data_IF_936393974923
#
_entry.id   IF_936393974923
#
_cell.length_a   1.000
_cell.length_b   1.000
_cell.length_c   1.000
_cell.angle_alpha   90.00
_cell.angle_beta   90.00
_cell.angle_gamma   90.00
#
_symmetry.space_group_name_H-M   'P 1'
#
loop_
_entity.id
_entity.type
_entity.pdbx_description
1 polymer ?
#
# COMPACT_ATOMS: atom_id res chain seq x y z
N UNK A 1 -19.40 13.24 -15.03
CA UNK A 1 -18.78 14.36 -14.14
C UNK A 1 -17.35 14.46 -14.37
N UNK A 2 -16.61 13.02 -15.56
CA UNK A 2 -15.18 13.42 -16.20
C UNK A 2 -15.36 14.50 -17.03
N UNK A 3 -16.63 14.67 -18.20
CA UNK A 3 -16.73 15.98 -18.80
C UNK A 3 -16.43 17.07 -18.16
N UNK A 4 -16.91 17.08 -17.13
CA UNK A 4 -17.02 18.65 -16.20
C UNK A 4 -15.86 18.69 -15.81
N UNK A 5 -14.90 18.08 -15.67
CA UNK A 5 -13.71 18.11 -15.44
C UNK A 5 -12.58 18.06 -16.17
N UNK A 6 -12.76 17.56 -17.40
CA UNK A 6 -12.46 18.53 -19.21
C UNK A 6 -12.77 19.63 -19.44
N UNK A 7 -13.72 20.28 -19.50
CA UNK A 7 -14.31 21.05 -19.49
C UNK A 7 -13.59 22.35 -18.47
N UNK A 8 -13.43 22.10 -16.61
CA UNK A 8 -12.62 22.67 -16.70
C UNK A 8 -11.07 23.26 -16.47
N UNK A 9 -10.53 21.92 -16.76
CA UNK A 9 -9.21 22.14 -17.33
C UNK A 9 -9.09 22.88 -18.56
N UNK A 10 -10.04 22.80 -19.60
CA UNK A 10 -9.43 23.72 -20.70
C UNK A 10 -9.98 25.21 -20.48
N UNK A 11 -10.69 25.43 -19.59
CA UNK A 11 -11.08 26.85 -18.88
C UNK A 11 -9.97 27.20 -18.53
N UNK A 12 -8.97 26.39 -17.82
CA UNK A 12 -8.13 26.81 -17.31
C UNK A 12 -6.42 27.10 -18.20
N UNK A 13 -6.35 26.71 -19.06
CA UNK A 13 -5.89 26.69 -19.86
C UNK A 13 -5.94 27.44 -21.16
N UNK A 14 -7.20 27.67 -21.61
CA UNK A 14 -7.65 29.14 -22.11
C UNK A 14 -7.56 30.38 -21.48
N UNK A 15 -7.78 30.83 -20.21
CA UNK A 15 -7.29 31.72 -19.03
C UNK A 15 -5.96 31.79 -19.15
N UNK A 16 -5.24 30.55 -19.03
CA UNK A 16 -3.49 31.06 -18.95
C UNK A 16 -3.12 31.59 -20.25
N UNK A 17 -3.69 31.36 -21.23
CA UNK A 17 -3.20 31.81 -22.76
C UNK A 17 -3.56 33.19 -23.11
N UNK A 18 -4.63 33.55 -22.26
CA UNK A 18 -4.91 35.27 -22.47
C UNK A 18 -4.21 35.84 -21.69
N UNK A 19 -3.73 35.48 -20.61
CA UNK A 19 -3.02 35.94 -19.95
C UNK A 19 -1.09 36.30 -20.67
N UNK A 20 -1.13 35.45 -21.01
CA UNK A 20 0.48 34.96 -21.80
C UNK A 20 0.55 35.85 -23.01
N UNK A 21 -0.68 36.10 -23.50
CA UNK A 21 -0.24 37.16 -24.76
C UNK A 21 -0.91 38.71 -24.36
N UNK A 22 -1.72 39.33 -23.30
CA UNK A 22 -1.33 40.47 -22.25
C UNK A 22 -0.42 41.12 -22.05
N UNK A 23 0.99 39.72 -21.43
CA UNK A 23 2.35 40.29 -20.84
C UNK A 23 2.99 40.40 -22.44
N UNK A 24 2.82 39.79 -23.33
CA UNK A 24 3.57 39.98 -24.57
C UNK A 24 3.40 41.21 -25.31
N UNK A 25 2.50 42.41 -25.29
CA UNK A 25 1.70 43.18 -25.80
C UNK A 25 2.51 44.63 -25.18
N UNK A 26 2.80 44.65 -23.80
CA UNK A 26 3.11 45.35 -23.25
C UNK A 26 5.11 46.18 -23.39
N UNK A 27 4.96 46.17 -24.44
CA UNK A 27 6.28 46.92 -25.02
C UNK A 27 6.74 48.01 -25.31
N UNK A 28 6.91 49.45 -24.54
CA UNK A 28 6.73 50.57 -24.67
C UNK A 28 6.09 51.39 -23.98
N UNK A 29 6.04 52.31 -22.84
CA UNK A 29 6.19 53.21 -22.50
C UNK A 29 6.51 53.56 -21.36
N UNK A 30 7.54 54.39 -20.82
CA UNK A 30 7.68 55.22 -19.65
C UNK A 30 7.02 55.85 -19.70
N UNK A 31 6.64 56.08 -18.21
CA UNK A 31 6.04 57.00 -17.09
C UNK A 31 6.48 56.23 -15.55
N UNK A 32 7.00 57.66 -14.38
CA UNK A 32 7.02 57.40 -13.51
C UNK A 32 6.12 57.07 -12.23
N UNK A 33 6.55 56.27 -11.84
CA UNK A 33 6.01 55.19 -10.80
C UNK A 33 4.90 56.12 -9.20
N UNK A 34 4.18 56.21 -8.51
CA UNK A 34 4.90 55.78 -7.06
C UNK A 34 4.73 54.14 -6.91
N UNK A 35 5.27 53.94 -5.73
CA UNK A 35 5.31 52.58 -5.54
C UNK A 35 4.41 51.43 -4.97
N UNK A 36 4.58 50.04 -5.85
CA UNK A 36 3.53 49.33 -5.49
C UNK A 36 3.75 48.39 -4.61
N UNK A 37 2.86 48.24 -3.80
CA UNK A 37 2.38 47.06 -2.87
C UNK A 37 2.75 45.77 -3.53
N UNK A 38 3.48 44.62 -3.35
CA UNK A 38 3.99 43.63 -3.58
C UNK A 38 2.72 42.56 -4.18
N UNK A 39 2.31 42.92 -4.72
CA UNK A 39 1.50 41.75 -5.89
C UNK A 39 2.31 41.35 -7.15
N UNK A 40 2.87 40.23 -6.55
CA UNK A 40 3.54 39.23 -7.63
C UNK A 40 2.10 38.73 -8.87
N UNK A 41 1.38 39.49 -9.44
CA UNK A 41 0.42 38.58 -10.57
C UNK A 41 1.18 37.44 -10.96
N UNK A 42 0.26 36.76 -10.79
CA UNK A 42 0.54 35.72 -10.93
C UNK A 42 0.58 34.85 -12.35
N UNK A 43 1.82 34.74 -12.77
CA UNK A 43 2.80 34.24 -14.02
C UNK A 43 1.66 33.32 -14.67
N UNK A 44 0.80 33.13 -15.08
CA UNK A 44 -0.83 32.35 -15.96
C UNK A 44 0.00 30.52 -15.71
N UNK A 45 -0.03 30.16 -14.74
CA UNK A 45 -0.04 28.54 -15.19
C UNK A 45 -0.62 27.72 -15.44
N UNK A 46 -0.25 27.27 -16.88
CA UNK A 46 -1.11 26.24 -18.02
C UNK A 46 -0.82 24.91 -17.24
N UNK A 47 -2.00 23.96 -17.18
CA UNK A 47 -2.04 22.52 -17.01
C UNK A 47 -0.84 21.93 -18.10
N UNK A 48 0.20 21.26 -17.86
CA UNK A 48 1.09 20.44 -19.03
C UNK A 48 0.80 19.29 -19.35
N UNK A 49 -0.36 18.39 -17.89
CA UNK A 49 -0.37 17.19 -18.23
C UNK A 49 -1.69 17.10 -17.19
N UNK A 50 -2.17 16.14 -16.84
CA UNK A 50 -3.17 15.43 -16.23
C UNK A 50 -3.42 13.82 -16.25
N UNK A 51 -3.78 13.63 -14.83
CA UNK A 51 -4.46 12.01 -14.42
C UNK A 51 -5.46 11.82 -13.71
N UNK A 52 -6.37 11.36 -13.80
CA UNK A 52 -7.85 11.37 -13.49
C UNK A 52 -8.31 9.93 -13.21
N UNK A 53 -8.50 9.35 -12.22
CA UNK A 53 -8.99 8.19 -11.77
C UNK A 53 -10.33 8.48 -11.15
N UNK A 54 -11.39 7.58 -11.95
CA UNK A 54 -12.51 7.37 -11.50
C UNK A 54 -12.51 5.83 -10.63
N UNK A 55 -12.87 5.58 -9.00
CA UNK A 55 -13.30 4.67 -8.67
C UNK A 55 -14.94 4.61 -8.26
N UNK A 56 -15.17 3.83 -8.60
CA UNK A 56 -16.93 3.26 -8.32
C UNK A 56 -16.99 2.01 -7.23
N UNK A 57 -17.25 2.32 -6.02
CA UNK A 57 -17.19 0.99 -5.10
C UNK A 57 -18.56 0.43 -4.48
N UNK A 58 -18.91 -0.80 -4.96
CA UNK A 58 -19.69 -0.96 -4.05
C UNK A 58 -18.98 -2.25 -2.91
N UNK A 59 -19.91 -1.92 -1.87
CA UNK A 59 -18.79 -2.52 -0.59
C UNK A 59 -20.10 -3.46 0.42
N UNK A 60 -19.79 -4.39 0.55
CA UNK A 60 -21.11 -5.69 1.76
C UNK A 60 -19.72 -5.24 3.12
N UNK A 61 -20.34 -4.69 4.23
CA UNK A 61 -19.62 -4.86 5.65
C UNK A 61 -20.24 -5.75 6.75
N UNK A 62 -19.87 -6.96 7.20
CA UNK A 62 -20.33 -7.75 8.41
C UNK A 62 -19.78 -7.80 9.36
N UNK A 63 -20.31 -7.60 11.05
CA UNK A 63 -19.72 -7.50 12.15
C UNK A 63 -19.96 -8.85 12.35
N UNK A 64 -19.43 -9.74 13.10
CA UNK A 64 -19.72 -10.61 14.18
C UNK A 64 -19.09 -11.26 15.42
N UNK A 65 -20.00 -11.36 16.16
CA UNK A 65 -19.40 -11.77 17.85
C UNK A 65 -19.68 -12.84 17.59
N UNK A 66 -18.78 -13.61 17.84
CA UNK A 66 -18.85 -15.64 17.79
C UNK A 66 -19.25 -16.04 16.57
N UNK A 67 -20.28 -16.19 16.40
CA UNK A 67 -21.76 -16.56 15.18
C UNK A 67 -22.66 -15.86 14.89
N UNK A 68 -22.58 -14.93 15.56
CA UNK A 68 -24.05 -13.65 15.52
C UNK A 68 -23.57 -12.69 14.70
N UNK A 69 -24.16 -12.60 14.14
CA UNK A 69 -24.25 -10.86 12.56
C UNK A 69 -24.97 -9.98 13.64
N UNK A 70 -23.93 -8.78 14.00
CA UNK A 70 -24.03 -7.56 15.22
C UNK A 70 -24.41 -6.45 14.04
N UNK A 71 -23.64 -6.12 13.07
CA UNK A 71 -23.57 -4.98 11.98
C UNK A 71 -23.84 -5.40 10.79
N UNK A 72 -24.30 -5.07 10.24
CA UNK A 72 -24.44 -5.10 8.17
C UNK A 72 -24.55 -3.44 7.82
N UNK A 73 -23.60 -3.78 7.00
CA UNK A 73 -23.68 -2.08 6.41
C UNK A 73 -23.32 -2.07 4.65
N UNK A 74 -23.98 -1.10 3.80
CA UNK A 74 -23.89 -1.24 2.26
C UNK A 74 -23.53 -0.17 2.03
N UNK A 75 -22.44 0.01 1.55
CA UNK A 75 -21.48 1.25 0.94
C UNK A 75 -21.72 1.34 -1.12
N UNK A 76 -22.00 2.28 -1.15
CA UNK A 76 -22.40 2.87 -2.46
C UNK A 76 -21.47 4.27 -2.73
N UNK A 77 -20.37 4.14 -3.58
CA UNK A 77 -19.49 5.57 -3.58
C UNK A 77 -18.93 5.66 -5.15
N UNK A 78 -18.93 7.10 -4.93
CA UNK A 78 -18.19 7.22 -6.67
C UNK A 78 -17.30 8.61 -6.12
N UNK A 79 -16.04 8.36 -6.58
CA UNK A 79 -15.12 9.37 -6.03
C UNK A 79 -14.30 9.29 -7.66
N UNK A 80 -13.41 10.61 -7.60
CA UNK A 80 -12.53 11.17 -8.69
C UNK A 80 -11.20 11.47 -8.08
N UNK A 81 -10.35 10.91 -8.72
CA UNK A 81 -9.05 11.90 -8.08
C UNK A 81 -8.20 12.30 -9.18
N UNK A 82 -8.49 13.87 -8.96
CA UNK A 82 -7.41 13.72 -10.23
C UNK A 82 -5.61 15.04 -9.69
N UNK A 83 -4.90 14.20 -10.92
CA UNK A 83 -3.91 14.78 -10.35
C UNK A 83 -3.01 15.97 -11.77
N UNK A 84 -2.95 17.01 -11.18
CA UNK A 84 -2.36 17.42 -12.41
C UNK A 84 -1.08 18.28 -11.89
N UNK A 85 -0.57 18.36 -13.28
CA UNK A 85 1.10 18.28 -13.44
C UNK A 85 1.29 19.95 -14.19
N UNK A 86 2.34 20.73 -13.28
CA UNK A 86 2.83 21.86 -14.00
C UNK A 86 4.01 22.14 -14.34
N UNK A 87 4.86 21.98 -15.42
CA UNK A 87 6.49 22.09 -16.10
C UNK A 87 6.60 23.66 -15.90
N UNK A 88 7.63 24.00 -15.40
CA UNK A 88 8.86 24.59 -15.34
C UNK A 88 10.18 24.28 -15.96
N UNK A 89 11.05 25.84 -16.19
CA UNK A 89 12.35 25.82 -16.65
C UNK A 89 12.93 26.50 -16.04
N UNK A 90 14.35 25.83 -15.36
CA UNK A 90 15.18 26.92 -15.52
C UNK A 90 16.10 27.89 -16.42
N UNK A 91 16.27 29.19 -16.70
CA UNK A 91 16.71 29.44 -17.62
C UNK A 91 17.78 29.66 -17.06
N UNK A 92 19.26 29.45 -17.53
CA UNK A 92 20.25 29.77 -17.00
C UNK A 92 20.98 30.73 -17.25
N UNK A 93 20.03 32.30 -17.64
CA UNK A 93 20.37 33.19 -17.66
C UNK A 93 20.15 34.16 -16.34
N UNK A 94 19.61 33.67 -15.48
CA UNK A 94 19.75 34.39 -14.14
C UNK A 94 20.10 33.57 -13.12
N UNK A 95 21.42 33.82 -12.47
CA UNK A 95 21.84 33.15 -11.13
C UNK A 95 20.63 33.75 -10.31
N UNK A 96 20.05 32.26 -9.80
CA UNK A 96 19.50 32.68 -8.23
C UNK A 96 20.36 32.37 -7.45
N UNK A 97 20.02 33.85 -6.81
CA UNK A 97 20.93 34.19 -5.59
C UNK A 97 20.08 33.72 -4.12
N UNK A 98 20.42 32.43 -4.08
CA UNK A 98 19.88 31.74 -2.57
C UNK A 98 20.53 30.69 -2.42
N UNK A 99 21.73 30.89 -1.94
CA UNK A 99 22.82 29.82 -0.96
C UNK A 99 23.53 30.43 -0.30
N UNK A 100 22.70 30.46 1.00
CA UNK A 100 23.68 31.00 2.19
C UNK A 100 23.95 29.94 2.77
N UNK A 101 25.21 29.38 3.19
CA UNK A 101 25.47 28.77 4.20
C UNK A 101 27.42 28.40 4.44
N UNK A 102 27.56 29.60 5.83
CA UNK A 102 29.20 29.67 5.93
C UNK A 102 29.88 28.33 6.48
N UNK A 103 30.98 27.93 6.19
CA UNK A 103 31.74 27.24 6.96
C UNK A 103 33.55 27.39 6.62
N UNK A 104 34.39 28.45 6.92
CA UNK A 104 35.45 28.30 6.58
C UNK A 104 35.91 27.69 7.60
N UNK A 105 37.03 26.46 7.16
CA UNK A 105 37.77 25.82 7.75
C UNK A 105 39.10 25.92 7.11
N UNK A 106 40.06 26.27 7.65
CA UNK A 106 41.65 26.15 6.89
C UNK A 106 41.95 24.69 7.15
N UNK A 107 43.57 24.57 6.29
CA UNK A 107 44.36 24.00 6.74
C UNK A 107 44.07 22.43 5.63
N UNK A 108 44.57 21.92 4.64
CA UNK A 108 45.48 20.99 3.88
C UNK A 108 45.69 21.33 3.06
N UNK A 109 47.05 21.76 2.09
CA UNK A 109 47.60 21.87 0.85
C UNK A 109 48.21 20.48 0.63
N UNK A 110 47.58 20.33 -0.79
CA UNK A 110 48.32 19.80 -1.68
C UNK A 110 46.96 19.13 -3.03
N UNK A 111 47.05 19.12 -3.55
CA UNK A 111 46.96 18.63 -5.09
C UNK A 111 46.60 19.59 -6.15
N UNK A 112 47.29 19.57 -8.04
CA UNK A 112 47.39 20.69 -8.49
C UNK A 112 45.93 20.92 -8.86
N UNK A 113 45.33 22.13 -10.07
CA UNK A 113 44.57 22.67 -10.55
C UNK A 113 43.75 22.21 -11.65
N UNK A 114 42.74 21.09 -11.54
CA UNK A 114 42.16 21.21 -12.91
C UNK A 114 41.56 21.58 -13.40
N UNK A 115 41.52 22.87 -13.78
CA UNK A 115 40.90 23.94 -14.53
C UNK A 115 39.77 23.27 -15.72
N UNK A 116 38.41 22.55 -15.31
CA UNK A 116 37.68 22.36 -15.94
C UNK A 116 37.05 23.25 -16.12
N UNK A 117 37.08 24.05 -17.47
CA UNK A 117 36.37 24.67 -18.34
C UNK A 117 34.95 24.19 -18.12
N UNK A 118 33.88 25.19 -17.01
CA UNK A 118 32.61 24.75 -17.21
C UNK A 118 31.50 25.24 -18.82
N UNK A 119 31.38 24.10 -19.49
CA UNK A 119 31.16 23.75 -20.96
C UNK A 119 29.88 24.60 -20.67
N UNK A 120 29.59 25.52 -21.29
CA UNK A 120 28.27 26.45 -21.79
C UNK A 120 27.43 25.93 -22.39
N UNK A 121 27.18 24.91 -22.00
CA UNK A 121 26.04 24.09 -23.49
C UNK A 121 24.66 23.11 -22.23
N UNK A 122 24.96 23.65 -21.37
CA UNK A 122 23.59 22.53 -20.44
C UNK A 122 22.08 23.08 -21.03
N UNK A 123 21.53 22.23 -21.69
CA UNK A 123 20.01 22.23 -21.98
C UNK A 123 19.25 22.88 -20.83
N UNK A 124 18.51 23.41 -20.91
CA UNK A 124 17.10 24.32 -19.75
C UNK A 124 17.31 22.99 -19.28
N UNK A 125 17.17 22.87 -17.75
CA UNK A 125 16.81 21.81 -16.33
C UNK A 125 15.49 22.17 -16.60
N UNK A 126 14.40 20.94 -16.87
CA UNK A 126 13.04 21.04 -16.88
C UNK A 126 12.37 20.78 -15.76
N UNK A 127 11.82 20.77 -14.70
CA UNK A 127 11.12 20.48 -13.66
C UNK A 127 9.73 20.65 -14.04
N UNK A 128 8.89 19.28 -13.35
CA UNK A 128 7.63 19.21 -13.17
C UNK A 128 7.22 19.30 -11.55
N UNK A 129 6.22 19.95 -11.30
CA UNK A 129 5.47 19.92 -10.17
C UNK A 129 3.99 18.79 -10.31
N UNK A 130 3.41 18.75 -8.97
CA UNK A 130 2.45 17.95 -9.06
C UNK A 130 1.39 18.38 -8.08
N UNK A 131 -0.21 18.03 -8.04
CA UNK A 131 -1.09 18.12 -7.08
C UNK A 131 -2.05 17.34 -7.18
N UNK A 132 -2.45 16.78 -6.57
CA UNK A 132 -3.63 15.63 -6.16
C UNK A 132 -4.85 15.99 -5.59
N UNK A 133 -5.93 15.83 -6.10
CA UNK A 133 -7.16 16.77 -5.48
C UNK A 133 -8.52 15.83 -5.50
N UNK A 134 -9.48 15.36 -4.58
CA UNK A 134 -10.78 14.65 -4.83
C UNK A 134 -11.60 16.06 -5.09
N UNK A 135 -12.73 15.14 -6.29
CA UNK A 135 -13.36 15.76 -7.12
C UNK A 135 -14.97 15.18 -6.53
N UNK A 136 -16.13 15.47 -5.94
CA UNK A 136 -17.10 14.95 -5.88
C UNK A 136 -18.09 15.07 -7.34
N UNK A 137 -19.00 13.79 -7.31
CA UNK A 137 -20.43 14.14 -8.15
C UNK A 137 -21.08 15.36 -8.05
N UNK A 138 -20.88 15.43 -6.58
CA UNK A 138 -22.10 16.82 -6.64
C UNK A 138 -21.14 17.59 -7.06
N UNK A 139 -19.91 18.28 -7.16
CA UNK A 139 -19.62 19.54 -7.65
C UNK A 139 -19.92 20.36 -9.07
N UNK A 140 -20.42 21.56 -8.87
CA UNK A 140 -20.66 22.08 -10.17
C UNK A 140 -19.28 22.27 -10.87
N UNK A 141 -19.56 23.24 -12.45
CA UNK A 141 -18.39 23.19 -13.08
C UNK A 141 -17.27 24.06 -12.33
N UNK A 142 -17.74 25.28 -12.01
CA UNK A 142 -17.17 26.45 -11.09
C UNK A 142 -16.60 25.92 -9.80
N UNK A 143 -17.05 25.07 -9.10
CA UNK A 143 -16.37 24.20 -8.06
C UNK A 143 -15.43 23.89 -8.75
N UNK A 144 -15.11 22.66 -9.60
CA UNK A 144 -14.24 21.94 -10.35
C UNK A 144 -13.52 23.22 -10.78
N UNK A 145 -13.91 24.04 -11.46
CA UNK A 145 -12.51 25.17 -11.75
C UNK A 145 -11.73 25.70 -10.67
N UNK A 146 -12.21 26.41 -9.65
CA UNK A 146 -11.84 26.86 -8.34
C UNK A 146 -11.21 25.56 -7.65
N UNK A 147 -11.09 24.71 -7.89
CA UNK A 147 -10.72 23.75 -6.90
C UNK A 147 -9.39 23.20 -8.10
N UNK A 148 -9.52 23.17 -9.02
CA UNK A 148 -8.28 22.92 -9.97
C UNK A 148 -6.97 24.07 -10.44
N UNK A 149 -7.83 24.90 -9.92
CA UNK A 149 -7.00 26.27 -9.63
C UNK A 149 -5.79 26.23 -8.61
N UNK A 150 -6.30 25.72 -7.66
CA UNK A 150 -5.47 25.67 -5.61
C UNK A 150 -5.13 24.75 -6.34
N UNK A 151 -5.07 23.33 -6.98
CA UNK A 151 -3.89 22.43 -7.43
C UNK A 151 -3.17 22.48 -8.32
N UNK A 152 -3.50 23.75 -9.62
CA UNK A 152 -2.13 24.68 -10.08
C UNK A 152 -1.10 25.30 -9.41
N UNK A 153 -2.14 25.66 -8.35
CA UNK A 153 -0.90 26.69 -7.58
C UNK A 153 0.18 26.47 -6.88
N UNK A 154 -0.45 24.71 -6.36
CA UNK A 154 0.05 24.15 -5.47
C UNK A 154 1.48 23.23 -5.91
N UNK A 155 0.72 22.56 -7.37
CA UNK A 155 1.81 21.71 -8.14
C UNK A 155 2.95 22.59 -8.22
N UNK A 156 2.93 24.21 -8.90
CA UNK A 156 3.80 25.18 -9.77
C UNK A 156 4.67 24.63 -8.17
N UNK A 157 4.68 24.88 -7.36
CA UNK A 157 5.22 25.49 -6.06
C UNK A 157 6.65 24.25 -5.83
N UNK A 158 5.97 23.23 -6.60
CA UNK A 158 6.94 21.74 -6.60
C UNK A 158 8.19 21.81 -7.76
N UNK A 159 9.26 21.50 -7.88
CA UNK A 159 9.95 21.88 -8.73
C UNK A 159 10.78 20.16 -8.56
N UNK A 160 10.15 18.95 -8.93
CA UNK A 160 10.80 17.54 -8.96
C UNK A 160 11.26 17.67 -10.24
N UNK A 161 12.69 16.76 -10.84
CA UNK A 161 13.15 16.45 -12.05
C UNK A 161 11.92 16.10 -12.79
N UNK A 162 11.77 16.59 -14.07
CA UNK A 162 10.62 16.45 -15.43
C UNK A 162 11.07 14.54 -15.72
N UNK A 163 9.43 14.01 -15.58
CA UNK A 163 9.26 13.27 -16.13
C UNK A 163 7.98 12.96 -16.53
N UNK A 164 7.93 11.96 -17.93
CA UNK A 164 7.14 11.79 -18.75
C UNK A 164 5.76 11.02 -18.07
N UNK A 165 4.02 11.16 -18.60
CA UNK A 165 3.16 10.33 -18.39
C UNK A 165 2.89 9.27 -19.62
N UNK A 166 2.75 7.90 -19.13
CA UNK A 166 3.14 6.99 -20.01
C UNK A 166 1.60 7.03 -21.28
N UNK A 167 1.99 7.09 -22.40
CA UNK A 167 1.16 6.96 -23.47
C UNK A 167 0.35 5.66 -23.74
N UNK A 168 -0.64 5.33 -23.96
CA UNK A 168 -0.99 4.20 -24.62
C UNK A 168 -0.72 3.21 -25.60
N UNK A 169 -0.65 1.75 -24.64
CA UNK A 169 0.37 0.67 -24.72
C UNK A 169 -0.34 -0.42 -24.76
N UNK A 170 -0.17 -1.24 -25.54
CA UNK A 170 -0.85 -2.76 -25.07
C UNK A 170 -0.50 -3.38 -23.68
N UNK A 171 -1.26 -4.27 -23.55
CA UNK A 171 -1.53 -4.28 -21.76
C UNK A 171 -0.74 -5.89 -22.38
N UNK A 172 0.08 -6.24 -21.49
CA UNK A 172 0.67 -7.52 -21.59
C UNK A 172 0.13 -8.61 -20.59
N UNK A 173 -0.51 -8.41 -19.78
CA UNK A 173 -1.73 -9.33 -19.21
C UNK A 173 -3.24 -9.15 -18.77
N UNK A 174 -3.92 -10.13 -18.69
CA UNK A 174 -4.90 -10.07 -18.61
C UNK A 174 -5.57 -10.56 -17.23
N UNK A 175 -6.18 -9.59 -16.53
CA UNK A 175 -6.77 -9.89 -15.32
C UNK A 175 -7.95 -11.12 -15.40
N UNK A 176 -8.09 -12.34 -14.83
CA UNK A 176 -9.04 -13.33 -15.22
C UNK A 176 -10.28 -12.39 -14.32
N UNK A 177 -11.64 -13.17 -14.69
CA UNK A 177 -13.14 -12.81 -14.46
C UNK A 177 -12.84 -13.45 -12.93
N UNK A 178 -13.33 -12.49 -11.64
CA UNK A 178 -13.41 -13.04 -10.44
C UNK A 178 -14.88 -14.31 -10.19
N UNK A 179 -14.79 -15.25 -9.97
CA UNK A 179 -15.87 -16.05 -9.53
C UNK A 179 -16.97 -15.37 -8.45
N UNK A 180 -16.71 -14.22 -7.88
CA UNK A 180 -17.71 -13.07 -6.95
C UNK A 180 -18.54 -12.42 -8.37
N UNK A 181 -18.07 -12.26 -9.66
CA UNK A 181 -18.82 -11.87 -10.55
C UNK A 181 -20.37 -12.98 -10.63
N UNK A 182 -20.34 -14.20 -10.78
CA UNK A 182 -20.76 -15.40 -10.51
C UNK A 182 -22.15 -15.19 -9.25
N UNK A 183 -21.46 -14.46 -8.27
CA UNK A 183 -22.98 -14.68 -6.87
C UNK A 183 -23.25 -13.87 -6.98
N UNK A 184 -24.47 -13.57 -6.53
CA UNK A 184 -25.16 -12.24 -6.24
C UNK A 184 -25.06 -11.99 -5.07
N UNK A 185 -25.72 -10.40 -4.92
CA UNK A 185 -24.92 -9.94 -3.67
C UNK A 185 -25.41 -10.69 -2.08
N UNK A 186 -26.00 -10.97 -2.40
CA UNK A 186 -26.16 -11.71 -1.29
C UNK A 186 -25.72 -12.84 -0.72
N UNK A 187 -25.01 -14.00 -1.78
CA UNK A 187 -24.52 -14.88 -1.53
C UNK A 187 -23.20 -15.12 -1.08
N UNK A 188 -22.82 -13.62 -2.16
CA UNK A 188 -21.33 -13.17 -1.51
C UNK A 188 -20.83 -13.07 -0.05
N UNK A 189 -21.57 -12.58 0.46
CA UNK A 189 -21.23 -12.34 2.11
C UNK A 189 -21.87 -14.06 2.36
N UNK A 190 -22.65 -14.71 1.94
CA UNK A 190 -23.10 -16.01 2.81
C UNK A 190 -21.55 -17.50 2.48
N UNK A 191 -21.56 -17.09 1.35
CA UNK A 191 -20.50 -17.95 0.85
C UNK A 191 -19.08 -17.50 1.69
N UNK A 192 -18.43 -16.68 1.80
CA UNK A 192 -17.57 -16.24 2.43
C UNK A 192 -17.72 -16.64 4.24
N UNK A 193 -18.61 -16.60 4.39
CA UNK A 193 -18.94 -16.51 6.11
C UNK A 193 -19.21 -17.76 6.40
N UNK A 194 -19.89 -18.81 5.67
CA UNK A 194 -19.67 -20.17 5.55
C UNK A 194 -18.15 -21.17 5.17
N UNK A 195 -17.35 -20.25 4.77
CA UNK A 195 -16.21 -21.04 4.15
C UNK A 195 -14.88 -20.43 5.42
N UNK A 196 -15.53 -19.14 6.02
CA UNK A 196 -14.47 -18.68 7.84
C UNK A 196 -14.78 -19.56 8.76
N UNK A 197 -16.44 -19.50 8.92
CA UNK A 197 -16.78 -20.73 9.84
C UNK A 197 -16.75 -22.14 9.90
N UNK A 198 -16.90 -22.53 9.00
CA UNK A 198 -16.35 -24.05 8.21
C UNK A 198 -15.80 -24.77 9.13
N UNK A 199 -14.42 -24.83 9.81
CA UNK A 199 -13.77 -25.33 10.60
C UNK A 199 -14.21 -25.50 12.26
N UNK A 200 -15.29 -24.63 12.32
CA UNK A 200 -16.20 -24.86 13.68
C UNK A 200 -17.17 -26.06 13.47
N UNK A 201 -17.79 -25.85 12.69
CA UNK A 201 -19.14 -26.93 12.16
C UNK A 201 -18.92 -28.30 11.92
N UNK A 202 -17.43 -28.84 11.27
CA UNK A 202 -16.81 -29.59 11.32
C UNK A 202 -15.98 -30.11 13.35
N UNK A 203 -15.59 -29.24 14.19
CA UNK A 203 -15.25 -29.19 15.03
C UNK A 203 -16.57 -29.72 15.89
N UNK A 204 -17.45 -29.78 15.74
CA UNK A 204 -18.62 -29.72 16.25
C UNK A 204 -19.12 -31.23 16.55
N UNK A 205 -18.60 -31.82 15.37
CA UNK A 205 -19.07 -33.61 14.83
C UNK A 205 -17.85 -34.30 15.77
N UNK A 206 -18.63 -35.79 16.41
CA UNK A 206 -17.66 -36.31 17.45
C UNK A 206 -16.37 -37.42 16.64
N UNK A 207 -16.40 -37.33 15.29
CA UNK A 207 -15.48 -37.60 14.61
C UNK A 207 -14.83 -36.96 13.31
N UNK A 208 -15.02 -35.34 13.38
CA UNK A 208 -14.47 -34.75 12.04
C UNK A 208 -12.81 -35.16 12.09
N UNK A 209 -12.49 -35.49 11.32
CA UNK A 209 -11.01 -36.00 10.66
C UNK A 209 -10.88 -34.58 10.12
N UNK A 210 -9.89 -33.72 10.32
CA UNK A 210 -9.62 -32.50 10.33
C UNK A 210 -9.38 -32.17 8.83
N UNK A 211 -10.20 -31.64 7.30
CA UNK A 211 -10.08 -31.29 6.43
C UNK A 211 -8.44 -31.15 6.32
N UNK A 212 -7.58 -30.91 6.68
CA UNK A 212 -6.38 -30.36 6.57
C UNK A 212 -5.45 -30.92 6.87
N UNK A 213 -4.04 -31.42 5.91
CA UNK A 213 -3.09 -32.36 6.12
C UNK A 213 -1.66 -32.00 6.71
N UNK A 214 -2.18 -30.86 7.67
CA UNK A 214 -1.13 -29.63 8.69
C UNK A 214 -2.15 -29.72 10.20
N UNK A 215 -1.05 -30.15 10.67
CA UNK A 215 -1.33 -30.27 12.24
C UNK A 215 -2.38 -30.33 12.95
N UNK A 216 -2.86 -31.66 13.36
CA UNK A 216 -3.69 -32.37 14.84
C UNK A 216 -3.65 -31.10 15.60
N UNK A 217 -5.07 -30.80 15.86
CA UNK A 217 -6.14 -29.94 16.39
C UNK A 217 -5.26 -30.67 18.21
N UNK A 218 -4.83 -29.61 18.99
CA UNK A 218 -4.29 -29.64 20.29
C UNK A 218 -5.12 -30.23 21.22
N UNK A 219 -5.12 -31.45 22.08
CA UNK A 219 -5.90 -31.80 22.90
C UNK A 219 -6.02 -30.52 23.68
N UNK A 220 -7.28 -31.36 24.94
CA UNK A 220 -7.44 -30.30 25.68
C UNK A 220 -7.52 -28.82 25.73
N UNK A 221 -7.82 -28.20 24.52
CA UNK A 221 -7.95 -26.64 24.11
C UNK A 221 -9.17 -26.61 23.62
N UNK A 222 -9.75 -25.62 23.92
CA UNK A 222 -11.13 -25.30 23.14
C UNK A 222 -11.33 -23.51 22.11
N UNK A 223 -10.46 -24.00 20.98
CA UNK A 223 -10.07 -22.94 20.28
C UNK A 223 -11.61 -22.51 19.63
N UNK A 224 -11.55 -20.93 19.39
CA UNK A 224 -12.73 -20.65 18.87
C UNK A 224 -12.39 -19.13 18.41
N UNK A 225 -13.82 -19.03 16.89
CA UNK A 225 -13.41 -17.20 16.25
C UNK A 225 -14.14 -16.73 17.99
N UNK A 226 -13.39 -15.28 18.13
CA UNK A 226 -14.33 -14.44 19.11
C UNK A 226 -15.24 -13.31 18.76
N UNK A 227 -14.56 -12.81 17.61
CA UNK A 227 -15.19 -11.58 16.20
C UNK A 227 -14.39 -11.71 14.91
N UNK A 228 -15.70 -11.20 13.94
CA UNK A 228 -15.05 -11.42 12.75
C UNK A 228 -15.60 -10.61 12.11
N UNK A 229 -14.55 -9.63 11.26
CA UNK A 229 -15.31 -8.42 10.44
C UNK A 229 -14.95 -9.24 9.08
N UNK A 230 -15.99 -8.66 8.19
CA UNK A 230 -16.33 -9.15 6.93
C UNK A 230 -16.44 -8.34 5.88
N UNK A 231 -15.75 -7.69 4.98
CA UNK A 231 -15.64 -6.54 3.84
C UNK A 231 -15.69 -7.75 2.69
N UNK A 232 -16.40 -7.59 1.16
CA UNK A 232 -16.58 -7.53 0.46
C UNK A 232 -17.12 -6.68 -0.64
N UNK A 233 -16.04 -6.06 -1.25
CA UNK A 233 -15.77 -4.77 -2.31
C UNK A 233 -15.80 -4.78 -3.99
N UNK A 234 -16.39 -4.25 -4.35
CA UNK A 234 -16.26 -4.60 -5.87
C UNK A 234 -16.50 -2.83 -6.67
N UNK A 235 -14.92 -2.71 -6.80
CA UNK A 235 -14.12 -1.59 -7.50
C UNK A 235 -14.14 -1.78 -8.95
N UNK A 236 -15.01 -0.89 -9.33
CA UNK A 236 -14.88 -0.53 -10.72
C UNK A 236 -13.60 0.74 -11.07
N UNK A 237 -12.91 0.50 -11.88
CA UNK A 237 -12.09 1.68 -11.52
C UNK A 237 -11.77 2.06 -13.16
N UNK A 238 -11.27 3.45 -13.29
CA UNK A 238 -10.97 3.71 -14.64
C UNK A 238 -9.95 5.12 -14.71
N UNK A 239 -8.81 4.35 -15.30
CA UNK A 239 -7.38 5.76 -15.33
C UNK A 239 -7.97 6.13 -16.83
N UNK A 240 -7.60 7.77 -16.58
CA UNK A 240 -7.48 8.67 -17.84
C UNK A 240 -6.35 9.33 -17.45
N UNK A 241 -5.48 9.83 -18.83
CA UNK A 241 -4.65 10.95 -18.77
C UNK A 241 -4.67 11.65 -20.00
N UNK A 242 -3.95 12.73 -20.03
CA UNK A 242 -3.65 13.82 -21.05
C UNK A 242 -2.95 13.16 -22.08
N UNK A 243 -2.19 11.91 -21.95
CA UNK A 243 -1.58 11.17 -23.19
C UNK A 243 -2.65 10.12 -23.81
N UNK A 244 -3.79 10.46 -22.93
CA UNK A 244 -4.38 9.23 -24.38
C UNK A 244 -5.32 8.16 -23.56
N UNK A 245 -4.68 7.86 -22.47
CA UNK A 245 -4.27 6.63 -21.68
C UNK A 245 -5.90 6.73 -21.38
N UNK A 246 -6.76 5.05 -21.32
CA UNK A 246 -8.59 5.39 -20.81
C UNK A 246 -8.63 4.03 -20.88
N UNK A 247 -8.08 3.56 -19.34
CA UNK A 247 -8.05 2.20 -19.00
C UNK A 247 -9.04 1.95 -17.89
N UNK A 248 -10.05 0.51 -17.78
CA UNK A 248 -10.89 0.51 -16.93
C UNK A 248 -10.56 -0.98 -16.39
N UNK A 249 -10.86 -1.54 -15.21
CA UNK A 249 -10.88 -2.59 -14.61
C UNK A 249 -11.63 -2.69 -13.88
N UNK A 250 -12.24 -4.41 -13.04
CA UNK A 250 -13.12 -4.85 -11.80
C UNK A 250 -11.79 -5.16 -10.97
N UNK A 251 -11.80 -4.58 -9.85
CA UNK A 251 -10.82 -5.20 -8.66
C UNK A 251 -12.45 -5.80 -7.99
N UNK A 252 -11.84 -7.15 -7.49
CA UNK A 252 -12.74 -7.69 -6.28
C UNK A 252 -11.61 -7.47 -5.20
N UNK A 253 -12.11 -6.99 -3.62
CA UNK A 253 -11.27 -7.33 -2.53
C UNK A 253 -12.23 -7.69 -1.66
N UNK A 254 -12.16 -8.91 -1.48
CA UNK A 254 -12.52 -9.54 0.31
C UNK A 254 -11.19 -9.17 1.21
N UNK A 255 -11.91 -8.84 2.41
CA UNK A 255 -10.46 -8.30 3.27
C UNK A 255 -11.82 -9.30 4.55
N UNK A 256 -11.17 -9.52 5.55
CA UNK A 256 -11.62 -10.03 7.02
C UNK A 256 -10.39 -10.32 8.09
N UNK A 257 -10.69 -9.24 8.78
CA UNK A 257 -10.17 -9.29 9.91
C UNK A 257 -10.43 -10.30 11.11
N UNK A 258 -10.18 -11.05 12.37
CA UNK A 258 -10.55 -12.20 12.77
C UNK A 258 -9.95 -12.27 14.30
N UNK A 259 -10.07 -12.24 15.14
CA UNK A 259 -9.75 -12.68 16.69
C UNK A 259 -10.18 -13.71 17.00
N UNK A 260 -9.09 -15.02 16.68
CA UNK A 260 -9.65 -16.20 17.70
C UNK A 260 -9.07 -15.97 18.58
N UNK A 261 -9.65 -17.01 19.74
CA UNK A 261 -9.04 -17.68 21.39
C UNK A 261 -9.35 -18.75 21.38
N UNK A 262 -8.60 -19.46 22.37
CA UNK A 262 -8.49 -20.37 23.03
C UNK A 262 -8.22 -20.57 24.53
N UNK A 263 -9.35 -21.26 24.92
CA UNK A 263 -8.95 -21.77 26.88
C UNK A 263 -8.10 -22.88 26.92
N UNK A 264 -7.63 -23.05 28.04
CA UNK A 264 -6.43 -24.52 28.14
C UNK A 264 -7.94 -25.42 29.40
N UNK A 265 -7.55 -26.55 28.92
CA UNK A 265 -8.37 -27.15 30.07
C UNK A 265 -8.29 -27.56 31.38
N UNK A 266 -7.18 -26.62 32.29
CA UNK A 266 -7.47 -26.13 33.55
C UNK A 266 -8.46 -24.99 33.98
N UNK A 267 -8.95 -24.51 32.59
CA UNK A 267 -9.82 -23.72 32.57
C UNK A 267 -11.57 -23.84 32.45
N UNK A 268 -11.49 -24.97 31.64
CA UNK A 268 -13.14 -25.09 31.01
C UNK A 268 -13.16 -25.89 32.46
N UNK A 269 -12.54 -26.71 33.74
CA UNK A 269 -12.88 -27.68 34.83
C UNK A 269 -13.49 -26.61 35.39
N UNK A 270 -13.15 -25.42 35.66
CA UNK A 270 -13.73 -24.47 36.60
C UNK A 270 -15.01 -23.58 36.37
N UNK A 271 -15.29 -23.78 34.78
CA UNK A 271 -16.36 -22.88 34.50
C UNK A 271 -17.59 -23.29 34.00
N UNK A 272 -17.09 -24.81 34.50
CA UNK A 272 -18.89 -25.41 34.38
C UNK A 272 -19.42 -25.38 35.27
N UNK A 273 -20.80 -24.19 35.27
CA UNK A 273 -21.72 -24.53 36.24
C UNK A 273 -22.45 -25.90 36.91
N UNK A 274 -22.05 -26.01 38.33
CA UNK A 274 -22.81 -26.68 39.05
C UNK A 274 -24.32 -26.73 38.95
N UNK A 275 -24.78 -27.62 38.14
CA UNK A 275 -26.41 -27.54 37.85
C UNK A 275 -26.92 -27.15 39.40
N UNK A 276 -27.52 -26.16 39.24
CA UNK A 276 -28.33 -25.53 40.49
C UNK A 276 -29.60 -24.62 39.69
N UNK A 277 -30.71 -24.76 39.82
CA UNK A 277 -31.82 -24.32 38.69
C UNK A 277 -32.41 -23.12 39.55
N UNK A 278 -31.63 -22.26 39.99
CA UNK A 278 -32.09 -21.02 41.11
C UNK A 278 -30.45 -20.04 40.86
N UNK A 279 -30.20 -19.33 39.89
CA UNK A 279 -29.69 -17.87 39.85
C UNK A 279 -28.84 -17.41 39.00
N UNK A 280 -30.09 -16.32 38.00
CA UNK A 280 -29.14 -15.78 36.97
C UNK A 280 -28.71 -14.41 37.69
N UNK A 281 -27.63 -14.00 37.53
CA UNK A 281 -27.33 -12.76 37.53
C UNK A 281 -27.25 -12.11 36.01
N UNK A 282 -27.92 -11.17 35.40
CA UNK A 282 -27.92 -10.45 34.50
C UNK A 282 -26.86 -9.57 34.52
N UNK A 283 -25.95 -9.30 33.48
CA UNK A 283 -24.60 -8.24 33.40
C UNK A 283 -23.24 -8.98 33.45
N UNK A 284 -22.79 -9.43 32.42
CA UNK A 284 -21.20 -8.87 32.43
C UNK A 284 -21.24 -8.76 30.59
N UNK A 285 -22.12 -7.41 30.59
CA UNK A 285 -21.76 -6.71 29.13
C UNK A 285 -21.31 -5.87 29.12
N UNK A 286 -20.04 -4.98 28.39
CA UNK A 286 -19.69 -3.64 28.42
C UNK A 286 -18.20 -2.88 28.97
N UNK A 287 -16.92 -3.47 28.70
CA UNK A 287 -16.07 -2.34 28.30
C UNK A 287 -15.02 -2.68 27.93
N UNK A 288 -14.71 -2.14 26.70
CA UNK A 288 -13.08 -1.83 26.55
C UNK A 288 -13.04 -1.88 25.14
N UNK A 289 -13.83 -0.64 24.57
CA UNK A 289 -13.47 0.00 23.45
C UNK A 289 -12.84 1.75 24.16
N UNK A 290 -11.39 1.83 23.68
CA UNK A 290 -11.54 2.94 23.72
C UNK A 290 -9.39 2.86 23.97
N UNK A 291 -9.28 3.71 22.72
CA UNK A 291 -7.84 4.27 23.08
C UNK A 291 -6.82 2.87 21.88
N UNK A 292 -6.47 3.67 20.65
CA UNK A 292 -5.17 2.98 20.04
C UNK A 292 -4.25 4.44 20.40
N UNK A 293 -3.49 3.68 21.00
CA UNK A 293 -1.65 4.16 20.49
C UNK A 293 -0.47 3.35 21.05
N UNK A 294 0.51 3.11 20.11
CA UNK A 294 1.55 1.89 20.26
C UNK A 294 2.26 2.78 21.27
N UNK A 295 2.95 1.65 21.72
CA UNK A 295 4.47 1.62 22.79
C UNK A 295 4.42 0.35 23.50
N UNK A 296 5.23 -0.20 23.52
CA UNK A 296 6.45 -0.88 24.49
C UNK A 296 5.90 -1.90 25.64
N UNK A 297 6.15 -3.08 25.13
CA UNK A 297 5.88 -3.83 26.55
C UNK A 297 6.65 -3.22 27.73
N UNK A 298 6.13 -3.42 28.96
CA UNK A 298 6.33 -3.52 30.09
C UNK A 298 5.57 -4.01 30.90
N UNK A 299 6.21 -5.72 31.65
CA UNK A 299 6.19 -6.40 32.32
C UNK A 299 5.25 -5.64 33.90
N UNK A 300 4.33 -5.27 34.19
CA UNK A 300 3.92 -5.40 35.71
C UNK A 300 2.71 -5.79 36.24
N UNK A 301 2.58 -6.54 37.09
CA UNK A 301 1.78 -7.52 37.32
C UNK A 301 0.24 -6.83 37.55
N UNK A 302 -0.52 -7.80 37.18
CA UNK A 302 -1.93 -7.88 37.68
C UNK A 302 -1.88 -9.25 38.26
N UNK A 303 -1.84 -9.63 39.61
CA UNK A 303 -2.42 -10.75 39.86
C UNK A 303 -3.76 -10.62 40.28
N UNK A 304 -4.29 -11.57 39.43
CA UNK A 304 -6.12 -11.84 39.95
C UNK A 304 -7.03 -12.07 38.71
N UNK A 305 -6.59 -13.14 37.76
CA UNK A 305 -7.20 -13.60 36.47
C UNK A 305 -6.58 -14.97 36.73
N UNK A 306 -6.65 -16.34 37.08
CA UNK A 306 -5.81 -17.10 37.10
C UNK A 306 -6.15 -17.75 35.73
N UNK A 307 -7.28 -17.61 35.16
CA UNK A 307 -7.80 -18.10 33.75
C UNK A 307 -7.66 -16.74 32.76
N UNK A 308 -6.05 -17.38 31.96
CA UNK A 308 -6.16 -16.62 30.71
C UNK A 308 -6.91 -16.55 29.34
N UNK A 309 -7.56 -16.84 29.00
CA UNK A 309 -8.28 -17.28 27.11
C UNK A 309 -6.83 -16.45 26.61
N UNK A 310 -6.23 -17.50 25.65
CA UNK A 310 -5.37 -16.39 24.85
C UNK A 310 -6.12 -16.41 23.34
N UNK A 311 -5.69 -15.04 23.06
CA UNK A 311 -6.19 -14.68 21.89
C UNK A 311 -5.09 -14.69 20.89
N UNK A 312 -5.36 -14.34 19.68
CA UNK A 312 -4.82 -14.41 18.47
C UNK A 312 -5.55 -13.22 17.36
N UNK A 313 -4.75 -12.31 17.22
CA UNK A 313 -5.38 -11.22 15.90
C UNK A 313 -4.85 -11.88 14.49
N UNK A 314 -5.42 -11.86 13.88
CA UNK A 314 -5.42 -12.12 12.24
C UNK A 314 -5.81 -11.43 11.22
N UNK A 315 -5.56 -11.47 9.87
CA UNK A 315 -6.33 -11.07 8.39
C UNK A 315 -5.78 -11.76 7.16
N UNK A 316 -6.94 -11.50 6.52
CA UNK A 316 -6.93 -12.60 5.37
C UNK A 316 -7.48 -11.68 4.13
N UNK A 317 -6.82 -11.10 3.22
CA UNK A 317 -7.05 -10.69 1.85
C UNK A 317 -7.12 -11.79 0.79
N UNK A 318 -8.56 -11.67 -0.12
CA UNK A 318 -9.10 -12.72 -1.01
C UNK A 318 -9.56 -11.79 -2.72
N UNK A 319 -9.42 -11.63 -3.80
CA UNK A 319 -10.22 -11.57 -4.85
C UNK A 319 -11.28 -12.82 -5.09
N UNK A 320 -11.64 -13.63 -4.91
CA UNK A 320 -12.03 -14.95 -5.62
C UNK A 320 -12.42 -15.14 -3.73
N UNK A 321 -13.80 -16.15 -3.90
CA UNK A 321 -14.41 -16.79 -2.92
C UNK A 321 -14.04 -18.14 -2.49
N UNK A 322 -13.03 -18.68 -3.01
CA UNK A 322 -11.99 -19.24 -2.00
C UNK A 322 -12.10 -20.20 -1.01
N UNK A 323 -13.34 -20.96 -0.86
CA UNK A 323 -13.75 -21.18 0.09
C UNK A 323 -12.54 -22.31 0.98
N UNK A 324 -11.67 -23.09 0.11
CA UNK A 324 -10.66 -24.07 0.44
C UNK A 324 -9.76 -23.46 1.21
N UNK A 325 -9.35 -22.23 1.08
CA UNK A 325 -8.26 -21.41 1.34
C UNK A 325 -8.84 -20.09 2.44
N UNK A 326 -9.59 -19.92 2.77
CA UNK A 326 -10.28 -19.65 3.64
C UNK A 326 -10.70 -20.20 4.99
N UNK A 327 -11.38 -21.33 4.49
CA UNK A 327 -11.57 -22.02 5.94
C UNK A 327 -10.05 -23.00 6.07
N UNK A 328 -9.42 -23.07 5.77
CA UNK A 328 -8.00 -22.77 6.08
C UNK A 328 -7.16 -21.97 6.77
N UNK A 329 -7.03 -21.04 6.33
CA UNK A 329 -6.35 -19.90 6.94
C UNK A 329 -6.99 -19.82 8.65
N UNK A 330 -8.34 -20.03 8.56
CA UNK A 330 -8.78 -19.94 9.45
C UNK A 330 -8.76 -21.36 10.88
N UNK A 331 -8.39 -22.25 10.21
CA UNK A 331 -7.99 -23.68 10.80
C UNK A 331 -6.66 -23.36 11.40
N UNK A 332 -6.23 -23.15 10.41
CA UNK A 332 -4.60 -23.08 10.94
C UNK A 332 -4.28 -21.95 11.90
N UNK A 333 -4.72 -21.14 12.10
CA UNK A 333 -4.71 -20.05 13.08
C UNK A 333 -5.84 -20.29 14.25
N UNK A 334 -6.63 -21.12 14.02
CA UNK A 334 -6.84 -21.76 15.38
C UNK A 334 -6.35 -22.83 15.85
N UNK A 335 -5.48 -23.91 15.35
CA UNK A 335 -4.32 -24.41 15.66
C UNK A 335 -3.19 -23.77 16.53
N UNK A 336 -2.97 -22.81 15.64
CA UNK A 336 -1.86 -22.20 16.30
C UNK A 336 -2.39 -20.98 18.06
N UNK A 337 -4.01 -21.16 18.00
CA UNK A 337 -3.93 -20.28 19.48
C UNK A 337 -4.03 -21.29 20.19
N UNK A 338 -4.74 -22.35 20.11
CA UNK A 338 -4.28 -23.74 20.61
C UNK A 338 -2.81 -23.62 21.05
N UNK A 339 -2.08 -24.07 20.32
CA UNK A 339 -0.79 -24.42 20.20
C UNK A 339 -0.30 -23.39 21.35
N UNK A 340 -0.38 -22.42 21.61
CA UNK A 340 -0.17 -20.88 22.22
C UNK A 340 -1.07 -20.98 23.77
N UNK A 341 -2.43 -21.66 24.11
CA UNK A 341 -2.69 -22.28 24.87
C UNK A 341 -2.00 -22.82 25.67
N UNK A 342 -1.57 -23.88 25.15
CA UNK A 342 -0.36 -25.32 26.14
C UNK A 342 0.97 -24.61 25.95
N UNK A 343 1.18 -24.00 25.26
CA UNK A 343 2.82 -23.34 25.43
C UNK A 343 3.57 -23.01 26.94
N UNK A 344 4.81 -23.70 26.96
CA UNK A 344 5.51 -23.21 28.32
C UNK A 344 6.67 -22.38 27.94
N UNK A 345 7.20 -21.73 29.33
CA UNK A 345 7.79 -20.61 29.05
C UNK A 345 9.61 -21.47 27.68
N UNK A 346 9.78 -20.82 26.91
CA UNK A 346 10.37 -21.40 25.65
C UNK A 346 11.82 -21.36 26.62
N UNK A 347 12.30 -22.93 26.64
CA UNK A 347 14.03 -23.40 26.67
C UNK A 347 14.42 -22.67 26.09
N UNK A 348 16.09 -22.38 26.69
CA UNK A 348 17.33 -22.17 26.21
C UNK A 348 17.43 -22.61 24.82
N UNK A 349 17.42 -21.93 23.52
CA UNK A 349 17.31 -22.54 22.45
C UNK A 349 19.15 -22.12 21.96
N UNK A 350 19.98 -23.41 21.03
CA UNK A 350 20.88 -23.13 20.79
C UNK A 350 21.09 -24.08 19.50
N UNK A 351 21.58 -23.53 18.08
CA UNK A 351 21.95 -24.05 16.70
C UNK A 351 20.67 -25.48 16.45
N UNK A 352 19.47 -24.45 16.46
CA UNK A 352 18.34 -25.43 15.87
C UNK A 352 17.69 -24.58 14.71
N UNK A 353 17.33 -25.10 13.47
CA UNK A 353 16.88 -24.44 12.45
C UNK A 353 15.54 -23.96 12.92
N UNK A 354 15.90 -22.42 12.21
CA UNK A 354 14.40 -21.90 12.42
C UNK A 354 13.80 -22.12 10.41
N UNK A 355 12.37 -22.68 10.94
CA UNK A 355 11.52 -22.58 9.40
C UNK A 355 10.57 -21.50 9.86
N UNK A 356 10.74 -20.56 8.94
CA UNK A 356 9.27 -19.32 8.75
C UNK A 356 8.02 -20.04 7.42
N UNK A 357 7.16 -19.80 7.68
CA UNK A 357 6.26 -19.94 6.18
C UNK A 357 5.33 -19.00 6.90
N UNK A 358 4.09 -18.90 5.43
CA UNK A 358 3.24 -17.57 5.94
C UNK A 358 3.57 -16.19 5.52
N UNK A 359 3.32 -15.86 6.12
CA UNK A 359 3.28 -14.22 6.42
C UNK A 359 4.46 -13.63 7.12
N UNK A 360 5.45 -14.50 8.11
CA UNK A 360 7.10 -14.46 8.13
C UNK A 360 7.65 -14.57 7.28
N UNK A 361 7.58 -15.66 6.54
CA UNK A 361 8.23 -16.24 4.79
C UNK A 361 8.01 -14.91 3.94
N UNK A 362 7.04 -14.32 3.86
CA UNK A 362 6.35 -13.33 3.18
C UNK A 362 6.95 -12.16 3.67
N UNK A 363 7.43 -11.38 4.82
CA UNK A 363 8.11 -10.54 5.18
C UNK A 363 9.65 -9.81 5.16
N UNK A 364 10.20 -11.17 5.03
CA UNK A 364 11.08 -11.08 4.89
C UNK A 364 11.52 -11.19 2.91
N UNK A 365 10.77 -12.23 2.19
CA UNK A 365 11.07 -11.69 0.93
C UNK A 365 10.44 -10.66 0.29
N UNK A 366 9.58 -9.73 1.48
CA UNK A 366 9.16 -8.36 0.99
C UNK A 366 10.18 -7.43 1.00
N UNK A 367 11.28 -7.59 2.22
CA UNK A 367 12.52 -7.23 2.35
C UNK A 367 13.18 -6.81 0.67
N UNK A 368 13.39 -7.89 0.27
CA UNK A 368 13.65 -7.83 -0.67
C UNK A 368 13.48 -7.48 -2.00
N UNK A 369 11.78 -7.41 -2.49
CA UNK A 369 10.99 -6.63 -3.41
C UNK A 369 11.44 -5.24 -3.45
N UNK A 370 10.96 -4.83 -2.06
CA UNK A 370 11.12 -3.50 -1.74
C UNK A 370 12.36 -2.80 -1.76
N UNK A 371 13.42 -3.38 -1.68
CA UNK A 371 14.66 -2.86 -1.84
C UNK A 371 15.24 -2.77 -3.92
N UNK A 372 14.31 -3.81 -4.09
CA UNK A 372 14.30 -3.41 -5.41
C UNK A 372 13.63 -2.43 -6.28
N UNK A 373 13.11 -1.49 -5.40
CA UNK A 373 12.19 -0.43 -6.19
C UNK A 373 12.89 0.70 -6.43
N UNK A 374 12.81 0.77 -7.66
CA UNK A 374 12.65 2.65 -7.96
C UNK A 374 12.99 3.39 -7.60
N UNK A 375 12.10 3.54 -6.65
CA UNK A 375 12.08 4.51 -5.57
C UNK A 375 12.83 4.49 -4.64
N UNK A 376 13.04 3.42 -3.66
CA UNK A 376 13.95 3.26 -2.58
C UNK A 376 15.73 2.97 -3.08
N UNK A 377 16.11 2.89 -4.40
CA UNK A 377 16.95 3.10 -5.54
C UNK A 377 17.32 5.06 -5.58
N UNK A 378 16.12 5.38 -5.95
CA UNK A 378 16.34 6.72 -6.23
C UNK A 378 16.77 7.81 -5.07
N UNK A 379 15.81 7.18 -3.91
CA UNK A 379 15.67 8.36 -2.38
C UNK A 379 17.32 7.36 -1.59
N UNK A 380 17.93 6.89 -2.09
CA UNK A 380 19.31 6.47 -1.36
C UNK A 380 18.64 5.66 -0.23
N UNK A 381 17.79 5.41 -0.15
CA UNK A 381 17.15 4.14 0.96
C UNK A 381 17.17 2.32 0.90
N UNK A 382 17.67 2.27 -0.21
CA UNK A 382 18.04 0.90 -0.55
C UNK A 382 19.61 0.53 -0.79
N UNK A 383 20.03 -0.25 -0.21
CA UNK A 383 21.80 -0.72 -0.74
C UNK A 383 21.47 -1.36 -1.57
N UNK A 384 20.93 -1.63 -2.30
CA UNK A 384 21.19 -2.59 -3.97
C UNK A 384 21.38 -1.72 -4.85
N UNK A 385 22.15 -2.53 -5.75
CA UNK A 385 22.65 -1.91 -7.19
C UNK A 385 21.98 -2.92 -8.16
N UNK A 386 21.90 -2.53 -9.45
CA UNK A 386 21.46 -3.51 -10.43
C UNK A 386 23.25 -4.60 -11.14
N UNK A 387 22.67 -5.63 -11.17
CA UNK A 387 24.01 -6.39 -10.76
C UNK A 387 24.77 -6.93 -9.81
N UNK A 388 24.43 -6.34 -8.47
CA UNK A 388 24.96 -6.40 -6.95
C UNK A 388 24.42 -8.11 -6.40
N UNK A 389 25.09 -8.57 -5.82
CA UNK A 389 24.48 -9.62 -4.98
C UNK A 389 23.63 -8.97 -3.77
N UNK A 390 22.36 -9.28 -3.78
CA UNK A 390 21.89 -8.82 -2.58
C UNK A 390 21.62 -9.57 -1.15
N UNK A 391 22.42 -10.52 -0.76
CA UNK A 391 22.25 -11.00 0.11
C UNK A 391 23.24 -10.45 1.13
N UNK A 392 24.37 -9.44 0.69
CA UNK A 392 25.23 -9.34 1.05
C UNK A 392 26.37 -10.33 1.70
N UNK A 393 27.69 -9.99 1.41
CA UNK A 393 28.29 -10.60 2.41
C UNK A 393 28.88 -9.55 3.67
N UNK A 394 28.17 -9.76 4.37
CA UNK A 394 28.42 -9.63 5.64
C UNK A 394 29.70 -10.05 6.55
N UNK A 395 30.59 -9.34 6.70
CA UNK A 395 32.15 -9.43 7.91
C UNK A 395 31.64 -10.40 8.65
N UNK A 396 30.80 -10.86 9.32
CA UNK A 396 30.09 -11.03 10.31
C UNK A 396 29.61 -12.42 10.68
N UNK A 397 29.75 -13.16 9.04
CA UNK A 397 29.46 -15.13 8.93
C UNK A 397 30.99 -15.02 9.12
N UNK A 398 30.43 -15.72 10.21
CA UNK A 398 31.74 -16.71 10.63
C UNK A 398 32.60 -17.56 9.76
N UNK A 399 33.47 -17.39 9.72
CA UNK A 399 34.84 -17.80 9.40
C UNK A 399 35.01 -19.20 8.06
N UNK A 400 33.68 -19.78 7.62
CA UNK A 400 33.80 -20.96 7.13
C UNK A 400 32.96 -20.12 5.93
N UNK A 401 31.96 -19.18 5.26
CA UNK A 401 31.74 -18.65 4.60
C UNK A 401 32.99 -17.39 3.94
N UNK A 402 34.06 -16.98 4.43
CA UNK A 402 34.43 -15.76 4.44
C UNK A 402 35.19 -16.17 2.63
N UNK A 403 34.69 -15.22 1.86
CA UNK A 403 35.40 -14.91 0.43
C UNK A 403 34.45 -14.36 -0.75
N UNK A 404 34.67 -13.01 -0.45
CA UNK A 404 34.27 -12.35 -2.08
C UNK A 404 32.87 -12.01 -2.41
N UNK A 405 31.71 -11.75 -1.51
CA UNK A 405 30.41 -11.51 -2.47
C UNK A 405 30.07 -12.79 -2.89
N UNK A 406 30.40 -14.20 -2.23
CA UNK A 406 29.28 -15.14 -2.77
C UNK A 406 28.10 -15.64 -2.44
N UNK A 407 27.27 -15.60 -3.34
CA UNK A 407 25.70 -16.20 -3.10
C UNK A 407 25.94 -17.32 -2.42
N UNK A 408 24.64 -17.26 -1.09
CA UNK A 408 24.65 -18.44 0.14
C UNK A 408 24.38 -19.38 -0.40
N UNK A 409 22.89 -18.86 -0.53
CA UNK A 409 22.00 -19.78 -1.13
C UNK A 409 21.30 -18.76 -2.24
N UNK A 410 21.12 -20.01 -3.41
CA UNK A 410 20.22 -19.06 -4.54
C UNK A 410 18.83 -18.67 -4.31
N UNK A 411 18.42 -17.68 -4.61
CA UNK A 411 17.39 -16.69 -4.62
C UNK A 411 16.81 -15.96 -5.93
N UNK A 412 15.67 -16.31 -6.33
CA UNK A 412 15.07 -16.14 -7.70
C UNK A 412 13.56 -15.44 -6.95
N UNK A 413 14.02 -13.99 -7.58
CA UNK A 413 12.53 -13.55 -6.70
C UNK A 413 11.99 -13.36 -8.63
N UNK A 414 10.41 -12.56 -8.51
CA UNK A 414 9.46 -13.03 -9.48
C UNK A 414 9.02 -11.44 -9.44
N UNK A 415 8.29 -10.35 -9.79
CA UNK A 415 7.16 -9.06 -9.91
C UNK A 415 6.42 -9.88 -10.50
N UNK A 416 5.51 -10.39 -10.42
CA UNK A 416 4.28 -10.92 -10.76
C UNK A 416 3.00 -10.20 -10.61
N UNK A 417 2.55 -9.46 -12.03
CA UNK A 417 1.80 -8.75 -12.01
C UNK A 417 0.45 -9.48 -11.60
N UNK A 418 0.26 -10.55 -12.04
CA UNK A 418 -1.30 -11.79 -11.89
C UNK A 418 -0.79 -12.74 -11.00
N UNK A 419 -1.33 -12.54 -9.64
CA UNK A 419 -1.39 -14.09 -8.34
C UNK A 419 -3.23 -14.35 -8.36
N UNK A 420 -3.34 -15.52 -8.89
CA UNK A 420 -4.81 -16.18 -8.49
C UNK A 420 -4.96 -15.49 -6.92
N UNK A 421 -6.51 -14.95 -6.56
CA UNK A 421 -6.93 -14.95 -5.46
C UNK A 421 -6.35 -13.45 -4.56
N UNK A 422 -5.49 -13.17 -4.95
CA UNK A 422 -5.09 -11.65 -4.91
C UNK A 422 -5.76 -10.03 -5.05
N UNK A 423 -6.18 -9.12 -4.73
CA UNK A 423 -6.81 -8.22 -5.10
C UNK A 423 -5.72 -6.98 -5.75
N UNK A 424 -4.30 -7.23 -5.50
CA UNK A 424 -3.57 -6.34 -5.87
C UNK A 424 -3.17 -6.72 -7.22
N UNK A 425 -3.95 -7.73 -8.25
CA UNK A 425 -3.12 -7.97 -9.18
C UNK A 425 -3.67 -7.18 -10.03
N UNK A 426 -2.72 -6.76 -11.21
CA UNK A 426 -3.47 -5.91 -12.13
C UNK A 426 -2.48 -5.77 -13.82
N UNK A 427 -3.14 -5.33 -14.32
CA UNK A 427 -2.58 -5.59 -16.21
C UNK A 427 -1.41 -4.13 -16.03
N UNK A 428 -2.32 -3.24 -15.54
CA UNK A 428 -1.13 -2.03 -15.27
C UNK A 428 -1.48 -1.03 -13.71
N UNK A 429 -0.14 -0.52 -13.86
CA UNK A 429 0.11 0.15 -12.49
C UNK A 429 -0.54 1.72 -12.14
N UNK A 430 -0.26 2.58 -11.49
CA UNK A 430 -1.25 3.60 -10.79
C UNK A 430 -1.04 4.88 -11.77
N UNK A 431 0.07 4.57 -13.24
CA UNK A 431 0.01 5.72 -13.73
C UNK A 431 -0.35 5.28 -15.09
N UNK A 432 -0.66 4.46 -15.39
CA UNK A 432 -1.43 3.28 -16.26
C UNK A 432 -0.13 2.37 -17.45
N UNK A 433 1.29 2.39 -16.63
CA UNK A 433 2.03 1.60 -17.49
C UNK A 433 1.68 -0.28 -17.46
N UNK A 434 1.97 -0.34 -18.64
CA UNK A 434 1.72 -2.05 -18.58
C UNK A 434 2.41 -2.74 -17.54
N UNK A 435 1.87 -3.68 -17.08
CA UNK A 435 2.35 -4.81 -16.17
C UNK A 435 2.74 -5.81 -16.69
N UNK A 436 3.73 -6.64 -16.53
CA UNK A 436 4.44 -7.63 -16.95
C UNK A 436 5.25 -8.55 -15.96
N UNK A 437 5.10 -10.10 -16.06
CA UNK A 437 6.31 -10.66 -15.43
C UNK A 437 7.43 -10.16 -15.77
N UNK A 438 8.26 -10.25 -14.62
CA UNK A 438 9.97 -9.51 -14.16
C UNK A 438 10.52 -10.54 -13.62
N UNK A 439 12.08 -10.82 -14.14
CA UNK A 439 12.38 -11.12 -13.07
C UNK A 439 13.42 -10.66 -12.28
N UNK A 440 13.26 -9.95 -11.40
CA UNK A 440 13.60 -8.81 -10.18
C UNK A 440 15.23 -9.37 -9.84
N UNK A 441 15.80 -11.16 -9.09
CA UNK A 441 16.60 -11.58 -8.36
C UNK A 441 16.69 -12.71 -9.48
N UNK A 442 18.24 -12.87 -9.44
CA UNK A 442 18.55 -14.26 -9.97
C UNK A 442 19.48 -14.57 -9.65
N UNK A 443 19.49 -16.18 -8.61
CA UNK A 443 20.09 -16.67 -7.89
C UNK A 443 21.39 -15.44 -7.01
N UNK A 444 20.34 -14.88 -6.25
CA UNK A 444 20.76 -13.70 -5.45
C UNK A 444 21.55 -12.18 -6.07
N UNK A 445 21.53 -12.63 -7.40
CA UNK A 445 21.48 -10.79 -8.13
C UNK A 445 20.54 -10.33 -8.73
N UNK A 446 20.45 -8.99 -8.06
CA UNK A 446 19.84 -8.10 -8.59
C UNK A 446 19.60 -7.48 -10.41
N UNK A 447 19.15 -8.24 -11.03
CA UNK A 447 18.94 -7.95 -12.58
C UNK A 447 17.94 -6.86 -13.09
N UNK A 448 17.07 -6.82 -12.44
CA UNK A 448 15.87 -5.49 -12.69
C UNK A 448 15.49 -4.87 -11.68
N UNK A 449 15.62 -3.30 -11.80
CA UNK A 449 14.42 -2.70 -10.88
C UNK A 449 13.21 -2.67 -11.25
N UNK A 450 12.06 -2.06 -10.47
CA UNK A 450 10.77 -2.36 -10.52
C UNK A 450 9.73 -1.43 -9.79
N UNK A 451 9.25 -0.44 -9.84
CA UNK A 451 7.97 0.64 -9.75
C UNK A 451 8.03 1.91 -10.80
N UNK A 452 7.69 2.82 -10.31
CA UNK A 452 6.67 3.98 -10.78
C UNK A 452 7.65 4.25 -12.07
N UNK A 453 7.22 4.71 -13.33
CA UNK A 453 8.25 5.21 -14.20
C UNK A 453 8.60 6.79 -14.41
N UNK A 454 8.00 7.46 -13.43
CA UNK A 454 8.94 8.44 -12.63
C UNK A 454 10.09 8.38 -12.14
N UNK A 455 10.33 7.09 -10.70
CA UNK A 455 11.93 7.14 -10.34
C UNK A 455 12.49 6.41 -11.52
N UNK A 456 11.95 5.79 -12.29
CA UNK A 456 12.83 4.73 -13.12
C UNK A 456 13.36 5.89 -14.25
N UNK A 457 12.57 7.04 -15.07
CA UNK A 457 12.99 8.24 -15.64
C UNK A 457 14.00 9.25 -14.89
N UNK A 458 14.07 9.27 -13.81
CA UNK A 458 14.76 9.95 -12.79
C UNK A 458 16.41 9.03 -12.30
N UNK A 459 16.26 7.90 -12.76
CA UNK A 459 17.52 7.10 -12.72
C UNK A 459 18.15 6.71 -13.66
N UNK A 460 17.62 6.72 -15.02
CA UNK A 460 17.83 7.24 -15.83
C UNK A 460 18.03 6.05 -16.79
#
# INVERSE_FOLDING_TARGET
MIDTIKKAIAIINESGSENLFAEARTGAAYVAAPSPVDSESPVAQAIADWRLVERNIQRQERYYIVDRAEQARSIDEVVYSLTVYVDSIDDVSHPSACGNENTLDEASANSAPSSKKVDGSEAPRRFRGEATITIFPSFSLEDCVAKIRQAVSAASKSRNPWFSLPAPSPLSVQIPTSGFEALSFEDRVKSIRSALYSPFEHMNQPKAVPIVDSLAMPKNVNPRINSLELFISKEQRRLLNSQGIDYSRTIWRGYSEFVVEADSSADIAANSPANNPADIPANSLSKNLADGSSAGSSADGSADNPYSTVELFDDIEFSEPDPERLAQSIGDRLIQVGDRALARPMPRLSGIPLILRGKEAEEIFSWFFENSRTEAIYSKASPFRPGANVQGGNENIEAEHKGNGAIIEPLDLWAEPVISGLPASAAFDSDGFPLERTLVIENGILKTLIGSVRHADWLG
#
